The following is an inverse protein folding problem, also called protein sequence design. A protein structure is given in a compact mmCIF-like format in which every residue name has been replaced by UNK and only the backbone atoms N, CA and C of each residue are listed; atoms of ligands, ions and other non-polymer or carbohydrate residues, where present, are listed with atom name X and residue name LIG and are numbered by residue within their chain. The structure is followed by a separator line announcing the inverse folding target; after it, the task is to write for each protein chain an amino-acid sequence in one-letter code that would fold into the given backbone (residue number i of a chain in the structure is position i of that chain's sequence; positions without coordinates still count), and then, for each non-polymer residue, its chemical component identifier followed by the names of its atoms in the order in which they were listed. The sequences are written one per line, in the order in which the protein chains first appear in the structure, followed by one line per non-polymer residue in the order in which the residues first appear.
data_IF_011748426209
#
_entry.id   IF_011748426209
#
_cell.length_a   1.000
_cell.length_b   1.000
_cell.length_c   1.000
_cell.angle_alpha   90.00
_cell.angle_beta   90.00
_cell.angle_gamma   90.00
#
_symmetry.space_group_name_H-M   'P 1'
#
loop_
_entity.id
_entity.type
_entity.pdbx_description
1 polymer ?
#
# COMPACT_ATOMS: atom_id res chain seq x y z
N UNK A 1 11.07 18.79 2.49
CA UNK A 1 10.91 17.67 3.76
C UNK A 1 10.06 17.61 5.01
N UNK A 2 9.72 17.18 5.40
CA UNK A 2 8.64 17.78 6.86
C UNK A 2 8.78 16.57 7.62
N UNK A 3 8.44 16.84 9.12
CA UNK A 3 8.25 15.72 10.35
C UNK A 3 6.97 16.39 11.07
N UNK A 4 6.52 15.20 10.81
CA UNK A 4 4.91 15.16 11.36
C UNK A 4 4.89 15.39 12.62
N UNK A 5 5.04 16.21 12.91
CA UNK A 5 5.04 16.25 14.72
C UNK A 5 3.77 16.79 15.29
N UNK A 6 3.72 18.00 14.61
CA UNK A 6 2.24 18.76 14.67
C UNK A 6 1.47 19.60 13.55
N UNK A 7 1.37 18.35 13.02
CA UNK A 7 1.12 18.80 11.27
C UNK A 7 2.18 18.93 10.44
N UNK A 8 2.35 18.20 9.25
CA UNK A 8 3.17 18.28 7.96
C UNK A 8 3.38 20.15 7.20
N UNK A 9 3.64 21.35 8.28
CA UNK A 9 3.52 22.48 7.83
C UNK A 9 3.93 22.93 6.66
N UNK A 10 4.95 22.44 6.28
CA UNK A 10 6.38 22.97 4.89
C UNK A 10 5.62 22.29 3.78
N UNK A 11 5.27 21.17 3.52
CA UNK A 11 4.33 20.35 2.61
C UNK A 11 3.40 21.08 2.32
N UNK A 12 2.09 20.78 3.25
CA UNK A 12 1.11 21.73 3.31
C UNK A 12 0.88 23.72 3.00
N UNK A 13 2.05 23.99 3.19
CA UNK A 13 2.05 25.32 2.98
C UNK A 13 2.72 25.22 1.80
N UNK A 14 3.68 24.47 1.04
CA UNK A 14 3.46 24.70 -0.84
C UNK A 14 2.52 24.16 -1.51
N UNK A 15 1.50 23.62 -0.76
CA UNK A 15 0.75 23.73 -1.65
C UNK A 15 -0.35 24.88 -1.21
N UNK A 16 -0.85 25.57 0.04
CA UNK A 16 -1.66 26.52 0.11
C UNK A 16 -1.12 27.59 -0.73
N UNK A 17 0.43 27.88 -0.93
CA UNK A 17 0.75 28.62 -1.60
C UNK A 17 0.42 29.21 -3.22
N UNK A 18 0.22 28.44 -3.20
CA UNK A 18 -0.45 27.91 -4.88
C UNK A 18 -2.07 28.61 -4.63
N UNK A 19 -2.81 28.35 -4.15
CA UNK A 19 -4.12 28.96 -3.80
C UNK A 19 -4.21 30.44 -3.12
N UNK A 20 -3.30 31.04 -3.14
CA UNK A 20 -2.94 32.68 -2.60
C UNK A 20 -1.88 33.13 -3.93
N UNK A 21 -2.04 32.33 -5.27
CA UNK A 21 -1.44 32.75 -6.41
C UNK A 21 -0.04 32.75 -6.52
N UNK A 22 1.14 32.92 -5.21
CA UNK A 22 1.94 32.25 -5.44
C UNK A 22 2.80 30.93 -6.07
N UNK A 23 3.93 30.80 -5.35
CA UNK A 23 4.80 29.64 -6.00
C UNK A 23 4.81 29.07 -7.16
N UNK A 24 4.54 27.79 -7.95
CA UNK A 24 4.28 27.43 -9.15
C UNK A 24 3.56 26.07 -9.18
N UNK A 25 2.92 26.26 -10.27
CA UNK A 25 1.82 24.26 -10.22
C UNK A 25 2.07 24.24 -11.86
N UNK A 26 1.56 22.33 -11.70
CA UNK A 26 0.92 22.17 -13.17
C UNK A 26 -0.33 22.29 -13.50
N UNK A 27 -0.59 22.96 -15.00
CA UNK A 27 -1.53 22.99 -15.42
C UNK A 27 -1.60 22.39 -16.79
N UNK A 28 -2.77 21.00 -16.95
CA UNK A 28 -2.41 20.23 -18.62
C UNK A 28 -0.83 20.16 -18.77
N UNK A 29 -0.26 19.62 -17.68
CA UNK A 29 1.25 19.06 -17.88
C UNK A 29 2.12 20.79 -18.33
N UNK A 30 1.92 21.85 -18.41
CA UNK A 30 2.98 22.64 -18.44
C UNK A 30 2.92 23.13 -17.26
N UNK A 31 4.37 23.81 -16.46
CA UNK A 31 4.56 24.57 -15.30
C UNK A 31 4.46 25.85 -15.40
N UNK A 32 3.89 26.05 -14.81
CA UNK A 32 2.88 27.67 -14.72
C UNK A 32 3.52 28.52 -13.46
N UNK A 33 3.62 29.56 -13.12
CA UNK A 33 3.43 30.55 -11.82
C UNK A 33 2.13 30.12 -11.43
N UNK A 34 1.78 30.28 -9.77
CA UNK A 34 0.85 29.68 -9.19
C UNK A 34 -0.38 30.82 -9.87
N UNK A 35 -0.36 32.57 -10.17
CA UNK A 35 -1.22 33.37 -10.60
C UNK A 35 -2.21 32.73 -11.39
N UNK A 36 -0.72 32.26 -12.35
CA UNK A 36 -1.09 31.92 -14.18
C UNK A 36 -2.17 30.76 -14.10
N UNK A 37 -1.16 29.67 -12.95
CA UNK A 37 -2.28 28.48 -13.38
C UNK A 37 -3.84 28.37 -12.86
N UNK A 38 -3.67 29.36 -11.76
CA UNK A 38 -5.36 30.15 -10.94
C UNK A 38 -6.43 30.18 -12.63
N UNK A 39 -6.00 31.48 -12.93
CA UNK A 39 -6.21 32.40 -13.96
C UNK A 39 -6.59 31.22 -15.07
N UNK A 40 -6.03 30.62 -15.98
CA UNK A 40 -6.24 29.60 -16.80
C UNK A 40 -7.06 28.42 -16.67
N UNK A 41 -6.99 28.23 -14.79
CA UNK A 41 -8.07 26.94 -14.33
C UNK A 41 -9.57 28.10 -13.91
N UNK A 42 -9.73 28.56 -14.11
CA UNK A 42 -10.80 30.19 -13.97
C UNK A 42 -10.81 30.03 -12.49
N UNK A 43 -9.86 29.96 -11.65
CA UNK A 43 -9.96 30.38 -10.08
C UNK A 43 -9.50 31.50 -9.83
N UNK A 44 -10.08 32.49 -9.10
CA UNK A 44 -9.31 33.70 -8.24
C UNK A 44 -8.22 33.21 -7.24
N UNK A 45 -7.35 34.29 -6.89
CA UNK A 45 -6.70 33.72 -5.82
C UNK A 45 -6.97 33.74 -4.11
N UNK A 46 -6.76 32.98 -3.50
CA UNK A 46 -7.70 33.61 -2.31
C UNK A 46 -6.98 34.45 -1.93
N UNK A 47 -7.87 35.43 -0.64
CA UNK A 47 -7.55 36.40 0.19
C UNK A 47 -7.90 35.38 2.18
N UNK A 48 -6.84 35.85 2.66
CA UNK A 48 -6.80 34.98 4.00
C UNK A 48 -7.39 35.76 4.99
N UNK A 49 -7.93 35.03 5.63
CA UNK A 49 -8.44 36.35 6.94
C UNK A 49 -7.57 35.73 8.28
N UNK A 50 -7.93 36.22 9.19
CA UNK A 50 -7.31 35.70 10.64
C UNK A 50 -7.34 34.07 10.67
N UNK A 51 -6.23 33.75 11.50
CA UNK A 51 -5.93 32.23 11.55
C UNK A 51 -6.03 31.40 10.05
N UNK A 52 -6.62 32.02 9.21
CA UNK A 52 -6.78 30.77 7.96
C UNK A 52 -5.22 30.43 7.22
N UNK A 53 -4.22 31.48 7.37
CA UNK A 53 -3.23 30.65 7.56
C UNK A 53 -2.47 29.35 8.12
N UNK A 54 -2.72 29.73 9.21
CA UNK A 54 -2.42 28.27 10.21
C UNK A 54 -3.54 27.20 9.68
N UNK A 55 -4.77 27.35 9.50
CA UNK A 55 -5.82 26.21 8.98
C UNK A 55 -5.60 25.66 7.81
N UNK A 56 -4.62 26.23 6.80
CA UNK A 56 -4.69 25.35 5.65
C UNK A 56 -2.96 24.53 6.05
N UNK A 57 -2.04 24.82 6.45
CA UNK A 57 -1.19 23.85 6.74
C UNK A 57 -0.70 23.41 7.73
N UNK A 58 -1.72 23.48 9.07
CA UNK A 58 -1.90 22.83 10.63
C UNK A 58 -2.88 21.48 10.47
N UNK A 59 -2.17 20.47 9.12
CA UNK A 59 -3.29 19.60 9.41
C UNK A 59 -1.97 17.74 9.47
N UNK A 60 -3.02 16.92 9.28
CA UNK A 60 -2.50 15.68 9.09
C UNK A 60 -2.79 15.07 7.52
N UNK A 61 -3.55 15.87 6.76
CA UNK A 61 -3.61 15.98 5.52
C UNK A 61 -2.51 15.13 4.45
N UNK A 62 -1.59 15.64 4.63
CA UNK A 62 0.12 15.30 3.90
C UNK A 62 0.36 13.72 4.50
N UNK A 63 0.26 13.96 5.76
CA UNK A 63 0.63 12.30 6.56
C UNK A 63 -0.70 11.17 5.83
N UNK A 64 -1.46 11.26 6.12
CA UNK A 64 -2.87 10.72 5.58
C UNK A 64 -2.73 9.80 4.23
N UNK A 65 -2.30 10.91 3.42
CA UNK A 65 -1.98 10.45 1.89
C UNK A 65 -0.79 10.08 1.89
N UNK A 66 0.15 10.02 2.00
CA UNK A 66 1.66 9.15 2.25
C UNK A 66 1.54 7.64 2.67
N UNK A 67 0.43 8.02 4.25
CA UNK A 67 -0.24 6.45 4.69
C UNK A 67 -0.80 5.73 4.06
N UNK A 68 -1.73 6.25 3.20
CA UNK A 68 -2.80 5.72 2.31
C UNK A 68 -2.04 5.23 0.98
N UNK A 69 -1.11 5.77 0.03
CA UNK A 69 -0.14 4.93 -0.36
C UNK A 69 0.48 4.44 -0.04
N UNK A 70 1.44 4.07 1.13
CA UNK A 70 2.22 2.84 1.55
C UNK A 70 1.39 1.88 1.87
N UNK A 71 0.23 2.08 2.37
CA UNK A 71 -0.86 0.78 3.08
C UNK A 71 -1.15 0.06 1.24
N UNK A 72 -1.76 0.68 0.34
CA UNK A 72 -1.84 -0.02 -1.10
C UNK A 72 -0.68 -0.72 -1.56
N UNK A 73 0.32 0.03 -1.43
CA UNK A 73 1.99 -0.29 -1.89
C UNK A 73 2.73 -1.77 -0.66
N UNK A 74 1.91 -1.67 0.16
CA UNK A 74 1.93 -3.06 1.51
C UNK A 74 0.88 -4.03 0.80
N UNK A 75 -0.16 -3.42 0.28
CA UNK A 75 -1.17 -4.91 -0.21
C UNK A 75 -0.58 -5.52 -0.70
N UNK A 76 -0.04 -4.80 -1.95
CA UNK A 76 0.37 -5.42 -3.63
C UNK A 76 1.80 -6.32 -2.57
N UNK A 77 2.33 -5.88 -1.99
CA UNK A 77 4.10 -6.44 -1.57
C UNK A 77 3.54 -7.41 -0.47
N UNK A 78 2.45 -7.51 0.14
CA UNK A 78 2.08 -9.06 0.54
C UNK A 78 1.63 -9.98 0.43
N UNK A 79 0.56 -9.78 -1.36
CA UNK A 79 0.14 -11.02 -2.19
C UNK A 79 1.66 -11.16 -2.86
N UNK A 80 2.64 -10.67 -3.37
CA UNK A 80 3.44 -10.80 -4.08
C UNK A 80 4.49 -11.31 -3.08
N UNK A 81 4.80 -11.27 -1.81
CA UNK A 81 5.23 -12.13 -1.05
C UNK A 81 4.93 -13.55 -0.70
N UNK A 82 3.41 -13.51 -0.88
CA UNK A 82 2.66 -15.11 -0.39
C UNK A 82 2.92 -15.89 -1.97
N UNK A 83 2.87 -15.18 -3.19
CA UNK A 83 3.26 -15.70 -4.10
C UNK A 83 4.80 -16.35 -4.06
N UNK A 84 5.52 -15.35 -3.97
CA UNK A 84 6.73 -16.23 -4.12
C UNK A 84 7.82 -17.16 -3.11
N UNK A 85 6.78 -17.03 -1.77
CA UNK A 85 6.57 -18.10 -0.81
C UNK A 85 6.06 -19.45 -1.68
N UNK A 86 5.17 -19.55 -1.88
CA UNK A 86 4.14 -20.56 -2.72
C UNK A 86 5.09 -21.17 -3.54
N UNK A 87 5.95 -20.47 -4.94
CA UNK A 87 7.11 -20.41 -5.83
C UNK A 87 8.09 -21.22 -4.99
N UNK A 88 8.39 -20.81 -4.22
CA UNK A 88 9.49 -21.16 -3.03
C UNK A 88 9.15 -22.69 -2.40
N UNK A 89 8.27 -22.89 -1.95
CA UNK A 89 7.87 -24.35 -1.68
C UNK A 89 7.66 -25.25 -2.45
N UNK A 90 7.29 -25.44 -3.92
CA UNK A 90 7.09 -26.09 -4.77
C UNK A 90 8.33 -26.10 -5.32
N UNK A 91 9.08 -25.16 -5.40
CA UNK A 91 10.63 -25.59 -6.14
C UNK A 91 11.30 -26.40 -5.45
N UNK A 92 11.31 -26.67 -3.71
CA UNK A 92 11.80 -27.47 -2.90
C UNK A 92 10.52 -28.37 -2.30
N UNK A 93 9.79 -28.67 -3.29
CA UNK A 93 9.08 -29.75 -3.00
C UNK A 93 8.29 -29.48 -1.61
N UNK A 94 8.18 -28.73 -0.73
CA UNK A 94 7.24 -28.27 0.37
C UNK A 94 6.05 -29.44 0.66
N UNK A 95 5.58 -28.99 1.63
CA UNK A 95 4.21 -29.95 2.27
C UNK A 95 3.24 -28.86 2.53
N UNK A 96 1.94 -29.13 2.07
CA UNK A 96 1.02 -28.07 2.30
C UNK A 96 0.60 -27.98 3.88
N UNK A 97 0.81 -29.84 4.59
CA UNK A 97 0.41 -29.94 5.93
C UNK A 97 0.50 -28.57 7.14
N UNK A 98 1.48 -27.82 6.35
CA UNK A 98 2.40 -26.42 7.54
C UNK A 98 0.83 -25.41 7.63
N UNK A 99 0.11 -25.31 6.32
CA UNK A 99 -0.86 -24.27 5.99
C UNK A 99 -2.13 -25.25 6.19
N UNK A 100 -2.26 -25.75 7.12
CA UNK A 100 -3.82 -26.32 7.80
C UNK A 100 -4.58 -25.83 8.11
N UNK A 101 -5.55 -25.30 7.97
CA UNK A 101 -6.39 -24.36 8.72
C UNK A 101 -6.56 -24.79 10.23
N UNK A 102 -6.15 -25.78 10.35
CA UNK A 102 -6.71 -26.54 11.85
C UNK A 102 -5.56 -26.36 13.02
N UNK A 103 -4.01 -26.47 11.95
CA UNK A 103 -3.02 -25.80 12.69
C UNK A 103 -3.22 -24.53 12.99
N UNK A 104 -3.77 -23.24 11.91
CA UNK A 104 -3.61 -21.76 12.27
C UNK A 104 -4.50 -21.53 13.46
N UNK A 105 -6.10 -22.22 13.67
CA UNK A 105 -7.04 -22.29 14.06
C UNK A 105 -6.68 -22.18 15.87
N UNK A 106 -5.37 -23.07 16.28
CA UNK A 106 -5.21 -22.80 17.60
C UNK A 106 -4.10 -21.75 18.03
N UNK A 107 -4.17 -20.31 16.80
CA UNK A 107 -4.12 -19.28 17.08
C UNK A 107 -4.33 -18.34 16.09
N UNK A 108 -5.76 -18.29 15.96
CA UNK A 108 -6.31 -17.47 15.01
C UNK A 108 -5.92 -16.50 14.63
N UNK A 109 -4.80 -15.45 14.41
CA UNK A 109 -4.59 -14.70 13.67
C UNK A 109 -5.05 -14.02 12.75
N UNK A 110 -5.99 -13.02 12.39
CA UNK A 110 -6.37 -12.66 10.88
C UNK A 110 -5.37 -13.43 9.90
N UNK A 111 -4.32 -12.23 9.89
CA UNK A 111 -3.17 -12.19 8.59
C UNK A 111 -2.71 -13.27 8.20
N UNK A 112 -2.30 -14.24 9.67
CA UNK A 112 -2.17 -15.60 9.15
C UNK A 112 -2.97 -16.58 8.73
N UNK A 113 -4.14 -16.46 8.96
CA UNK A 113 -5.06 -17.09 8.38
C UNK A 113 -5.11 -16.99 7.22
N UNK A 114 -5.10 -15.76 6.28
CA UNK A 114 -5.00 -15.13 5.28
C UNK A 114 -4.09 -15.48 4.18
N UNK A 115 -2.87 -15.64 4.70
CA UNK A 115 -1.65 -15.62 4.14
C UNK A 115 -1.53 -17.65 3.86
N UNK A 116 -2.05 -17.86 4.81
CA UNK A 116 -1.57 -19.79 5.03
C UNK A 116 -2.84 -20.15 3.98
N UNK A 117 -4.00 -19.51 3.84
CA UNK A 117 -5.22 -19.53 2.90
C UNK A 117 -4.38 -19.24 1.46
N UNK A 118 -3.64 -18.54 1.34
CA UNK A 118 -3.65 -17.73 -0.02
C UNK A 118 -2.46 -18.81 -0.99
N UNK A 119 -1.63 -19.26 0.32
CA UNK A 119 -0.55 -20.25 -0.02
C UNK A 119 -0.76 -21.83 -0.26
N UNK A 120 -2.22 -22.31 0.80
CA UNK A 120 -2.82 -22.94 0.28
C UNK A 120 -3.25 -23.36 -0.92
N UNK A 121 -4.34 -22.37 -1.77
CA UNK A 121 -4.60 -22.27 -2.51
C UNK A 121 -3.97 -22.28 -3.38
N UNK A 122 -2.53 -21.60 -3.66
CA UNK A 122 -2.11 -21.54 -4.57
C UNK A 122 -0.87 -22.72 -4.87
N UNK A 123 -0.94 -23.82 -3.93
CA UNK A 123 0.15 -24.76 -4.02
C UNK A 123 -1.31 -25.48 -4.46
N UNK A 124 -2.36 -25.65 -4.66
CA UNK A 124 -3.30 -26.65 -4.85
C UNK A 124 -3.24 -26.39 -6.60
N UNK A 125 -2.57 -25.26 -7.69
CA UNK A 125 -2.82 -25.10 -8.74
C UNK A 125 -1.22 -25.62 -9.17
N UNK A 126 -0.68 -26.57 -8.03
CA UNK A 126 1.15 -26.57 -8.61
C UNK A 126 1.01 -27.74 -9.00
N UNK A 127 1.79 -27.93 -10.42
CA UNK A 127 2.08 -29.58 -11.20
C UNK A 127 2.53 -30.25 -9.92
N UNK A 128 3.59 -30.15 -9.82
CA UNK A 128 4.31 -30.83 -8.72
C UNK A 128 3.18 -31.92 -7.26
N UNK A 129 2.49 -31.07 -6.93
CA UNK A 129 1.48 -31.78 -6.61
C UNK A 129 0.57 -32.09 -6.35
N UNK A 130 0.06 -32.55 -7.71
CA UNK A 130 -0.68 -32.64 -8.44
C UNK A 130 -0.25 -34.46 -8.80
N UNK A 131 1.12 -34.52 -8.85
CA UNK A 131 2.47 -35.64 -9.00
C UNK A 131 2.64 -36.51 -7.68
N UNK A 132 1.91 -35.80 -6.81
CA UNK A 132 1.87 -36.42 -5.12
C UNK A 132 0.62 -37.13 -4.74
N UNK A 133 -0.40 -36.49 -5.53
CA UNK A 133 -2.09 -37.23 -5.80
C UNK A 133 -2.20 -38.27 -6.19
N UNK A 134 -1.30 -38.23 -7.51
CA UNK A 134 -1.41 -39.43 -8.61
C UNK A 134 -0.48 -40.75 -7.48
N UNK A 135 0.62 -40.49 -7.25
CA UNK A 135 1.34 -41.32 -6.54
C UNK A 135 0.66 -41.98 -5.37
N UNK A 136 0.29 -43.00 -5.36
CA UNK A 136 -0.28 -43.82 -3.95
C UNK A 136 0.81 -43.75 -2.62
N UNK A 137 0.42 -43.99 -1.75
CA UNK A 137 1.31 -43.35 -0.58
C UNK A 137 2.29 -44.41 -0.77
N UNK A 138 3.83 -43.96 -0.79
CA UNK A 138 5.04 -44.51 -0.84
C UNK A 138 5.31 -45.36 0.65
N UNK A 139 4.96 -46.73 0.61
CA UNK A 139 4.98 -47.11 1.86
C UNK A 139 6.53 -47.45 1.73
N UNK A 140 6.81 -47.03 3.36
CA UNK A 140 7.93 -47.45 4.16
C UNK A 140 8.92 -46.24 3.67
N UNK A 141 8.95 -45.47 4.95
CA UNK A 141 10.31 -44.79 5.51
C UNK A 141 9.49 -44.14 7.12
N UNK A 142 9.97 -45.42 7.76
CA UNK A 142 10.16 -45.16 9.04
C UNK A 142 10.68 -43.55 9.33
#
# INVERSE_FOLDING_TARGET
GSVGASGDLAPLSHLAIVLLGGGEAFYQGERLAGAEALRRAGLAPVTLSHKEGLALNNGTAQMLATGVLAIARLEELLDTADLAAAMTLDAFAGRLRAFDEHVHALRPHPGQLASAANLASTFAFSVVMVSEKTSGPRAGVL
#
